data_IF_854106916776
#
_entry.id   IF_854106916776
#
_cell.length_a   1.000
_cell.length_b   1.000
_cell.length_c   1.000
_cell.angle_alpha   90.00
_cell.angle_beta   90.00
_cell.angle_gamma   90.00
#
_symmetry.space_group_name_H-M   'P 1'
#
loop_
_entity.id
_entity.type
_entity.pdbx_description
1 polymer ?
#
# COMPACT_ATOMS: atom_id res chain seq x y z
N UNK A 1 9.23 -7.85 10.48
CA UNK A 1 9.69 -7.00 8.90
C UNK A 1 8.85 -6.75 7.70
N UNK A 2 8.16 -7.79 7.28
CA UNK A 2 7.29 -7.63 6.90
C UNK A 2 5.80 -6.32 7.01
N UNK A 3 5.41 -7.21 8.26
CA UNK A 3 4.37 -6.08 8.79
C UNK A 3 5.06 -4.65 8.97
N UNK A 4 6.35 -4.06 9.64
CA UNK A 4 6.31 -3.00 10.05
C UNK A 4 6.13 -1.90 8.70
N UNK A 5 7.21 -2.81 7.73
CA UNK A 5 6.95 -2.33 6.25
C UNK A 5 5.74 -1.48 5.71
N UNK A 6 4.51 -2.24 6.12
CA UNK A 6 3.13 -2.04 5.70
C UNK A 6 2.76 -1.07 6.46
N UNK A 7 3.07 -1.23 7.96
CA UNK A 7 2.76 0.22 8.88
C UNK A 7 3.09 1.21 8.18
N UNK A 8 4.51 1.70 8.15
CA UNK A 8 5.00 2.40 7.92
C UNK A 8 3.99 3.00 6.08
N UNK A 9 4.08 2.16 5.45
CA UNK A 9 3.16 2.62 4.15
C UNK A 9 1.86 3.08 4.53
N UNK A 10 1.16 2.33 4.88
CA UNK A 10 -0.33 2.74 5.31
C UNK A 10 -0.48 4.16 6.13
N UNK A 11 0.85 4.66 6.90
CA UNK A 11 0.94 6.06 7.72
C UNK A 11 1.09 7.11 6.78
N UNK A 12 2.03 6.50 5.83
CA UNK A 12 2.58 7.52 4.76
C UNK A 12 1.25 8.30 3.71
N UNK A 13 0.98 7.00 3.37
CA UNK A 13 -0.62 7.10 2.70
C UNK A 13 -1.36 7.75 3.32
N UNK A 14 -1.91 7.73 4.38
CA UNK A 14 -3.11 8.00 4.79
C UNK A 14 -3.12 9.37 5.36
N UNK A 15 -1.68 10.07 5.45
CA UNK A 15 -1.01 11.45 5.60
C UNK A 15 -0.80 11.78 4.33
N UNK A 16 -0.65 11.14 3.40
CA UNK A 16 -0.73 11.96 1.28
C UNK A 16 -2.07 12.17 1.06
N UNK A 17 -3.41 11.50 1.95
CA UNK A 17 -5.17 11.61 1.41
C UNK A 17 -5.21 12.46 2.39
N UNK A 18 -4.42 12.79 3.93
CA UNK A 18 -5.01 13.73 4.55
C UNK A 18 -4.71 15.58 3.84
N UNK A 19 -3.23 14.84 3.24
CA UNK A 19 -3.07 16.69 2.67
C UNK A 19 -3.63 16.87 1.17
N UNK A 20 -3.83 15.41 1.02
CA UNK A 20 -4.65 16.00 -0.05
C UNK A 20 -6.39 16.42 0.02
N UNK A 21 -6.72 16.08 0.99
CA UNK A 21 -8.24 16.42 1.57
C UNK A 21 -7.93 17.63 1.72
N UNK A 22 -7.42 18.48 2.29
CA UNK A 22 -7.18 19.61 2.52
C UNK A 22 -8.22 20.25 4.13
N UNK A 23 -8.74 18.88 4.32
CA UNK A 23 -9.65 18.83 5.48
C UNK A 23 -9.95 17.83 6.35
N UNK A 24 -10.31 17.98 7.95
CA UNK A 24 -10.34 16.82 9.00
C UNK A 24 -11.55 16.55 8.57
N UNK A 25 -12.80 16.50 7.43
CA UNK A 25 -13.53 15.66 6.97
C UNK A 25 -12.86 14.20 7.04
N UNK A 26 -14.00 13.04 7.55
CA UNK A 26 -13.69 11.88 7.09
C UNK A 26 -13.75 11.63 6.05
N UNK A 27 -14.98 12.04 5.57
CA UNK A 27 -15.31 11.39 3.98
C UNK A 27 -14.69 11.70 2.38
N UNK A 28 -14.54 13.27 3.22
CA UNK A 28 -13.12 13.90 2.28
C UNK A 28 -11.46 13.18 2.12
N UNK A 29 -11.33 12.41 3.50
CA UNK A 29 -10.21 11.73 3.56
C UNK A 29 -10.08 10.32 2.79
N UNK A 30 -11.54 10.08 2.95
CA UNK A 30 -12.09 8.46 2.48
C UNK A 30 -11.74 8.97 0.81
N UNK A 31 -12.08 9.95 0.14
CA UNK A 31 -12.11 9.69 -1.35
C UNK A 31 -11.55 10.31 -1.90
N UNK A 32 -10.04 11.46 -0.77
CA UNK A 32 -9.25 11.56 -1.25
C UNK A 32 -7.77 9.71 -1.13
N UNK A 33 -7.93 9.41 -0.33
CA UNK A 33 -7.29 7.87 -0.53
C UNK A 33 -7.85 7.46 -1.53
N UNK A 34 -9.03 6.84 -1.82
CA UNK A 34 -10.01 6.43 -2.71
C UNK A 34 -8.90 7.03 -4.28
N UNK A 35 -8.62 8.43 -4.29
CA UNK A 35 -8.12 8.76 -5.70
C UNK A 35 -6.47 8.74 -5.97
N UNK A 36 -6.17 8.08 -4.47
CA UNK A 36 -4.31 7.80 -5.05
C UNK A 36 -4.12 6.85 -6.05
N UNK A 37 -3.43 6.97 -6.84
CA UNK A 37 -3.37 6.28 -7.64
C UNK A 37 -1.66 5.71 -7.78
N UNK A 38 -0.69 4.92 -7.31
CA UNK A 38 0.68 4.58 -7.77
C UNK A 38 1.64 5.54 -6.49
N UNK A 39 1.20 5.44 -5.61
CA UNK A 39 1.53 5.57 -4.05
C UNK A 39 2.67 5.01 -4.23
N UNK A 40 4.05 5.55 -4.07
CA UNK A 40 5.46 5.07 -4.05
C UNK A 40 5.65 4.32 -2.40
N UNK A 41 5.11 3.33 -1.94
CA UNK A 41 5.64 2.86 -0.58
C UNK A 41 6.47 2.06 -0.99
N UNK A 42 7.18 1.78 0.39
CA UNK A 42 8.63 0.52 0.79
C UNK A 42 7.66 -0.76 0.20
N UNK A 43 6.60 -0.90 -0.02
CA UNK A 43 6.45 -2.22 -0.06
C UNK A 43 6.05 -2.29 -1.10
N UNK A 44 6.24 -1.19 -2.33
CA UNK A 44 5.76 -1.30 -3.65
C UNK A 44 4.56 -0.25 -4.05
N UNK A 45 4.20 -0.34 -5.20
CA UNK A 45 3.14 1.04 -5.22
C UNK A 45 1.74 0.71 -4.96
N UNK A 46 0.95 1.66 -4.61
CA UNK A 46 -0.15 1.31 -3.59
C UNK A 46 -1.68 2.10 -4.59
N UNK A 47 -2.35 1.53 -4.76
CA UNK A 47 -3.52 2.31 -5.66
C UNK A 47 -4.69 1.69 -4.68
N UNK A 48 -5.80 2.29 -4.67
CA UNK A 48 -6.92 1.60 -3.76
C UNK A 48 -8.11 1.07 -5.23
N UNK A 49 -8.52 0.11 -5.25
CA UNK A 49 -9.80 -0.25 -5.70
C UNK A 49 -11.00 0.21 -5.21
N UNK A 50 -12.34 0.11 -5.96
CA UNK A 50 -13.69 1.03 -5.46
C UNK A 50 -14.16 0.22 -4.32
N UNK A 51 -13.73 -1.07 -3.87
CA UNK A 51 -13.90 -1.32 -2.26
C UNK A 51 -13.48 -0.94 -1.55
N UNK A 52 -11.95 0.02 -1.74
CA UNK A 52 -10.61 0.18 -0.94
C UNK A 52 -10.00 -1.22 -0.48
N UNK A 53 -9.83 -1.89 -1.36
CA UNK A 53 -8.56 -2.46 -0.75
C UNK A 53 -7.83 -2.18 -2.11
N UNK A 54 -6.28 -2.50 -1.16
CA UNK A 54 -4.95 -1.87 -2.29
C UNK A 54 -4.73 -3.07 -3.18
N UNK A 55 -4.68 -2.39 -4.49
CA UNK A 55 -3.73 -2.98 -5.87
C UNK A 55 -2.64 -3.26 -5.57
N UNK A 56 -2.24 -4.51 -5.21
CA UNK A 56 -0.81 -4.73 -4.66
C UNK A 56 -0.12 -5.87 -5.29
N UNK A 57 0.96 -5.80 -6.09
CA UNK A 57 1.59 -6.64 -6.28
C UNK A 57 1.89 -8.27 -4.88
N UNK A 58 1.87 -9.46 -5.14
CA UNK A 58 1.92 -10.51 -4.15
C UNK A 58 3.52 -11.01 -4.42
N UNK A 59 4.40 -10.73 -3.57
CA UNK A 59 5.80 -11.66 -3.40
C UNK A 59 5.86 -12.77 -2.89
N UNK A 60 6.61 -13.67 -3.43
CA UNK A 60 6.84 -14.98 -3.24
C UNK A 60 8.16 -15.11 -1.99
N UNK A 61 8.40 -15.44 -1.33
CA UNK A 61 9.44 -15.66 -0.49
C UNK A 61 9.60 -17.32 -0.25
N UNK A 62 10.97 -18.24 -0.47
CA UNK A 62 11.26 -19.20 -0.17
C UNK A 62 12.30 -18.44 1.47
N UNK A 63 11.58 -20.15 2.31
CA UNK A 63 12.56 -20.39 3.53
C UNK A 63 13.51 -20.83 3.36
N UNK A 64 15.10 -20.76 3.44
CA UNK A 64 16.12 -21.35 3.17
C UNK A 64 16.53 -21.12 4.64
N UNK A 65 16.72 -22.23 5.32
CA UNK A 65 17.58 -22.50 6.80
C UNK A 65 17.07 -21.29 7.57
N UNK A 66 15.85 -21.32 7.29
CA UNK A 66 14.65 -20.32 8.78
C UNK A 66 14.80 -19.22 8.20
N UNK A 67 15.26 -18.29 6.79
CA UNK A 67 15.62 -17.25 6.57
C UNK A 67 14.65 -16.87 5.49
N UNK A 68 13.89 -15.96 5.50
CA UNK A 68 13.15 -15.57 4.15
C UNK A 68 14.13 -15.21 3.20
N UNK A 69 13.79 -15.89 1.86
CA UNK A 69 14.48 -15.06 0.44
C UNK A 69 13.83 -15.21 -0.46
N UNK A 70 13.41 -13.35 -0.75
CA UNK A 70 12.51 -13.20 -1.69
C UNK A 70 12.72 -13.33 -3.46
N UNK A 71 12.21 -13.97 -4.00
CA UNK A 71 12.36 -14.71 -5.34
C UNK A 71 11.25 -13.72 -6.18
N UNK A 72 10.48 -13.50 -6.25
CA UNK A 72 10.08 -12.58 -7.08
C UNK A 72 8.54 -11.96 -6.98
N UNK A 73 7.95 -10.85 -7.36
CA UNK A 73 6.66 -10.00 -6.67
C UNK A 73 5.98 -10.48 -8.24
N UNK A 74 4.91 -11.00 -7.71
CA UNK A 74 3.92 -10.84 -9.16
C UNK A 74 3.00 -9.95 -9.31
N UNK A 75 3.03 -9.55 -10.49
CA UNK A 75 1.79 -7.84 -10.49
C UNK A 75 0.37 -8.65 -11.07
N UNK A 76 -0.77 -8.48 -10.26
CA UNK A 76 -2.14 -9.30 -10.87
C UNK A 76 -3.10 -8.50 -11.05
N UNK A 77 -2.25 -7.09 -10.94
CA UNK A 77 -3.56 -5.88 -11.70
C UNK A 77 -3.72 -6.52 -13.22
N UNK A 78 -4.87 -6.22 -13.62
CA UNK A 78 -5.34 -6.65 -15.10
C UNK A 78 -4.71 -5.65 -16.61
#
# INVERSE_FOLDING_TARGET
LAATALAYDAVHVLAAAIAKAGSPDKDKIRDSLLSLRGFQGVTGDISFNRQGDAAKQACIAEIREGVPHFLKCIDFSP
#
